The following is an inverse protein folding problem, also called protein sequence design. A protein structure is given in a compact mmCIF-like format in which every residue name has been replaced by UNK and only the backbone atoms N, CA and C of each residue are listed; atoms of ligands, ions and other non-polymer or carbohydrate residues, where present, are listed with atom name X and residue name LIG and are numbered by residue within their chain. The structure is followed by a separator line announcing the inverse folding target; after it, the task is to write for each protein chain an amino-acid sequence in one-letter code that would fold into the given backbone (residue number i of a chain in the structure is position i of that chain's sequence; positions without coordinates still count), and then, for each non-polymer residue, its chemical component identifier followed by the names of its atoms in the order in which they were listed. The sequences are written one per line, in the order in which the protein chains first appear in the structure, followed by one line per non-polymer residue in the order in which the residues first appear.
data_IF_792441042155
#
_entry.id   IF_792441042155
#
_cell.length_a   1.000
_cell.length_b   1.000
_cell.length_c   1.000
_cell.angle_alpha   90.00
_cell.angle_beta   90.00
_cell.angle_gamma   90.00
#
_symmetry.space_group_name_H-M   'P 1'
#
loop_
_entity.id
_entity.type
_entity.pdbx_description
1 polymer ?
#
# COMPACT_ATOMS: atom_id res chain seq x y z
N UNK A 1 -29.41 -3.69 -6.89
CA UNK A 1 -28.83 -2.64 -6.35
C UNK A 1 -27.60 -2.37 -6.65
N UNK A 2 -26.92 -1.69 -7.40
CA UNK A 2 -25.30 -1.91 -7.77
C UNK A 2 -24.67 -1.40 -6.90
N UNK A 3 -23.93 -2.25 -6.48
CA UNK A 3 -22.65 -2.23 -5.30
C UNK A 3 -21.75 -0.94 -5.90
N UNK A 4 -21.87 0.60 -5.40
CA UNK A 4 -20.57 1.53 -5.56
C UNK A 4 -19.25 0.48 -5.70
N UNK A 5 -19.12 1.10 -7.15
CA UNK A 5 -17.84 0.37 -6.48
C UNK A 5 -16.89 1.32 -5.60
N UNK A 6 -16.17 1.01 -4.40
CA UNK A 6 -15.69 1.43 -3.55
C UNK A 6 -14.33 2.65 -3.95
N UNK A 7 -14.28 3.69 -4.01
CA UNK A 7 -13.35 4.62 -4.35
C UNK A 7 -11.83 4.33 -3.26
N UNK A 8 -11.09 3.93 -4.16
CA UNK A 8 -9.33 3.47 -3.43
C UNK A 8 -9.53 4.60 -2.47
N UNK A 9 -8.83 4.65 -1.59
CA UNK A 9 -9.00 5.74 -0.18
C UNK A 9 -7.78 7.20 -0.52
N UNK A 10 -8.17 8.10 -0.48
CA UNK A 10 -6.62 9.27 -0.76
C UNK A 10 -5.87 9.00 -0.15
N UNK A 11 -4.91 9.26 -1.17
CA UNK A 11 -3.29 8.81 -0.24
C UNK A 11 -3.40 9.64 0.96
N UNK A 12 -3.51 10.65 1.58
CA UNK A 12 -3.40 11.40 2.62
C UNK A 12 -4.38 10.17 3.71
N UNK A 13 -5.12 9.60 3.50
CA UNK A 13 -6.05 8.78 4.21
C UNK A 13 -5.17 7.43 4.24
N UNK A 14 -4.53 6.75 3.61
CA UNK A 14 -3.97 5.48 3.43
C UNK A 14 -2.55 5.97 4.20
N UNK A 15 -1.96 6.80 3.74
CA UNK A 15 -0.62 7.43 4.32
C UNK A 15 -1.30 7.37 6.07
N UNK A 16 -1.77 7.94 6.84
CA UNK A 16 -2.03 8.28 7.71
C UNK A 16 -2.63 6.79 8.85
N UNK A 17 -3.33 5.93 7.86
CA UNK A 17 -3.52 4.63 8.53
C UNK A 17 -2.77 3.93 8.32
N UNK A 18 -1.83 3.80 7.70
CA UNK A 18 -0.17 3.09 7.60
C UNK A 18 0.37 3.30 8.82
N UNK A 19 0.17 4.74 8.75
CA UNK A 19 1.83 5.49 10.03
C UNK A 19 0.68 4.78 11.54
N UNK A 20 -0.38 4.78 11.45
CA UNK A 20 -0.92 4.26 13.10
C UNK A 20 -0.42 2.46 13.08
N UNK A 21 -0.43 1.85 11.85
CA UNK A 21 -0.15 0.80 11.80
C UNK A 21 0.89 0.26 12.39
N UNK A 22 1.79 0.77 11.46
CA UNK A 22 3.18 0.72 12.06
C UNK A 22 3.57 1.18 12.97
N UNK A 23 2.98 2.21 13.66
CA UNK A 23 3.27 2.24 15.08
C UNK A 23 2.87 1.58 16.01
N UNK A 24 1.40 0.85 15.95
CA UNK A 24 1.08 -0.33 16.64
C UNK A 24 1.55 -1.15 16.38
N UNK A 25 2.56 -1.83 15.39
CA UNK A 25 2.89 -3.39 15.83
C UNK A 25 4.95 -3.01 16.27
N UNK A 26 5.46 -1.71 16.07
CA UNK A 26 6.77 -1.65 16.16
C UNK A 26 6.56 -0.82 17.49
N UNK A 27 6.05 -0.20 17.74
CA UNK A 27 6.05 0.94 18.93
C UNK A 27 6.20 2.18 18.34
N UNK A 28 6.30 3.60 19.18
CA UNK A 28 6.66 4.22 19.29
C UNK A 28 7.72 5.04 18.42
N UNK A 29 9.05 3.89 18.16
CA UNK A 29 9.93 4.42 17.19
C UNK A 29 9.88 3.80 15.68
N UNK A 30 8.56 2.77 15.11
CA UNK A 30 8.14 2.53 14.17
C UNK A 30 8.79 3.58 13.18
N UNK A 31 9.56 3.10 11.98
CA UNK A 31 9.18 4.36 11.09
C UNK A 31 8.66 3.23 10.08
N UNK A 32 8.56 4.29 8.87
CA UNK A 32 8.64 3.74 7.43
C UNK A 32 8.19 4.80 6.14
N UNK A 33 8.78 4.66 4.99
CA UNK A 33 9.33 5.29 3.88
C UNK A 33 8.56 4.48 2.58
N UNK A 34 8.27 5.53 1.70
CA UNK A 34 7.33 5.12 0.55
C UNK A 34 8.53 5.53 -0.38
N UNK A 35 9.64 4.38 -1.03
CA UNK A 35 10.58 4.80 -1.82
C UNK A 35 9.91 4.77 -3.68
N UNK A 36 10.90 5.66 -4.15
CA UNK A 36 10.36 5.19 -5.88
C UNK A 36 11.76 5.34 -6.66
N UNK A 37 11.42 4.13 -6.54
CA UNK A 37 12.55 3.37 -8.07
C UNK A 37 11.98 3.82 -9.84
N UNK A 38 12.51 4.57 -10.80
CA UNK A 38 12.34 4.52 -11.59
C UNK A 38 12.88 2.95 -12.58
N UNK A 39 11.68 2.43 -13.65
CA UNK A 39 12.16 1.08 -14.26
C UNK A 39 11.18 1.60 -15.71
N UNK A 40 11.84 0.98 -16.49
CA UNK A 40 11.67 0.89 -18.11
C UNK A 40 11.09 -0.84 -18.22
N UNK A 41 9.92 -0.63 -18.81
CA UNK A 41 9.40 -2.18 -19.22
C UNK A 41 8.27 -1.77 -20.46
N UNK A 42 8.12 -2.92 -20.67
CA UNK A 42 7.64 -3.51 -22.10
C UNK A 42 5.72 -3.38 -21.64
N UNK A 43 5.03 -2.65 -22.72
CA UNK A 43 3.56 -2.37 -22.25
C UNK A 43 3.53 -3.37 -23.03
N UNK A 44 2.90 -4.78 -23.07
CA UNK A 44 2.10 -5.43 -23.81
C UNK A 44 0.89 -4.88 -24.60
N UNK A 45 -0.10 -4.43 -24.02
CA UNK A 45 -1.22 -3.76 -24.55
C UNK A 45 -0.96 -2.58 -25.75
N UNK A 46 -0.08 -2.18 -25.35
CA UNK A 46 0.37 -0.75 -26.30
C UNK A 46 1.41 -1.17 -26.97
N UNK A 47 2.35 -2.38 -27.11
CA UNK A 47 3.25 -3.03 -27.88
C UNK A 47 4.82 -1.84 -28.08
N UNK A 48 4.60 -1.18 -27.10
CA UNK A 48 5.93 -0.57 -26.61
C UNK A 48 6.65 -0.67 -25.24
N UNK A 49 7.78 0.20 -25.06
CA UNK A 49 8.41 0.51 -23.92
C UNK A 49 7.97 1.84 -23.41
N UNK A 50 7.42 1.81 -22.17
CA UNK A 50 6.93 2.90 -21.19
C UNK A 50 8.06 3.19 -20.14
N UNK A 51 8.31 4.02 -19.48
CA UNK A 51 8.66 4.08 -18.22
C UNK A 51 8.06 4.63 -17.13
N UNK A 52 7.57 3.22 -16.13
CA UNK A 52 7.04 3.32 -14.85
C UNK A 52 7.83 3.28 -13.81
N UNK A 53 6.92 3.78 -12.55
CA UNK A 53 7.31 4.10 -11.02
C UNK A 53 7.33 2.73 -10.32
N UNK A 54 8.15 2.12 -9.83
CA UNK A 54 8.00 1.45 -8.85
C UNK A 54 7.93 1.56 -7.60
N UNK A 55 7.15 1.98 -6.84
CA UNK A 55 6.89 2.24 -5.35
C UNK A 55 7.13 1.05 -4.06
N UNK A 56 7.65 1.40 -3.34
CA UNK A 56 7.70 0.37 -2.13
C UNK A 56 7.70 1.37 -0.95
N UNK A 57 6.96 0.42 0.07
CA UNK A 57 6.95 1.13 1.07
C UNK A 57 7.60 -0.43 2.20
N UNK A 58 8.85 0.48 2.71
CA UNK A 58 9.26 0.02 3.56
C UNK A 58 9.06 0.16 5.04
N UNK A 59 9.33 -0.89 5.80
CA UNK A 59 9.31 -0.34 7.26
C UNK A 59 9.97 -0.87 8.06
N UNK A 60 10.15 0.16 9.45
CA UNK A 60 11.56 -0.07 10.61
C UNK A 60 10.81 -0.48 11.70
N UNK A 61 11.55 -1.61 12.36
CA UNK A 61 10.74 -2.00 13.77
C UNK A 61 12.09 -1.99 14.28
N UNK A 62 12.59 -1.69 15.54
CA UNK A 62 13.67 -1.98 15.81
C UNK A 62 14.66 -1.69 15.08
N UNK A 63 15.10 -3.04 15.17
CA UNK A 63 16.68 -3.83 14.19
C UNK A 63 16.30 -4.21 13.05
N UNK A 64 15.10 -3.99 13.14
CA UNK A 64 14.38 -4.96 11.45
C UNK A 64 13.75 -4.02 10.31
N UNK A 65 14.33 -4.26 9.32
CA UNK A 65 13.91 -3.52 8.02
C UNK A 65 13.25 -4.32 7.30
N UNK A 66 11.86 -4.22 6.58
CA UNK A 66 11.06 -4.86 5.94
C UNK A 66 10.49 -4.11 4.71
N UNK A 67 10.26 -4.63 3.45
CA UNK A 67 9.29 -4.22 2.17
C UNK A 67 7.86 -4.39 2.76
N UNK A 68 6.85 -3.78 2.86
CA UNK A 68 5.52 -4.52 2.79
C UNK A 68 4.91 -4.20 1.84
N UNK A 69 5.08 -3.61 0.14
CA UNK A 69 5.07 -3.44 -1.06
C UNK A 69 5.42 -3.51 -1.98
N UNK A 70 5.42 -3.36 -3.23
CA UNK A 70 6.17 -3.51 -4.15
C UNK A 70 5.35 -2.88 -5.70
N UNK A 71 4.72 -1.92 -5.91
CA UNK A 71 4.24 -1.68 -6.84
C UNK A 71 4.54 -0.86 -7.95
N UNK A 72 3.78 -1.56 -9.39
CA UNK A 72 4.33 -0.85 -10.51
C UNK A 72 3.47 0.06 -11.12
N UNK A 73 3.63 1.61 -11.54
CA UNK A 73 2.58 2.00 -12.02
C UNK A 73 3.16 3.48 -12.99
N UNK A 74 2.09 3.56 -13.88
CA UNK A 74 3.00 4.84 -14.59
C UNK A 74 2.96 6.00 -14.25
N UNK A 75 1.33 6.34 -13.22
CA UNK A 75 1.14 7.56 -12.68
C UNK A 75 1.67 7.47 -11.06
N UNK A 76 2.50 8.86 -10.81
CA UNK A 76 2.93 8.85 -9.42
C UNK A 76 1.72 8.93 -8.05
N UNK A 77 0.54 9.37 -8.05
CA UNK A 77 -0.03 9.67 -7.08
C UNK A 77 -1.18 8.27 -7.19
N UNK A 78 -0.60 7.55 -7.85
CA UNK A 78 -1.89 6.56 -8.04
C UNK A 78 -0.60 5.55 -7.22
N UNK A 79 0.61 5.47 -7.69
CA UNK A 79 1.34 4.32 -7.48
C UNK A 79 1.71 4.59 -5.86
N UNK A 80 1.85 5.46 -5.39
CA UNK A 80 2.00 6.17 -4.44
C UNK A 80 0.59 5.45 -3.21
N UNK A 81 -0.79 5.54 -3.68
CA UNK A 81 -1.77 5.13 -2.88
C UNK A 81 -1.71 3.67 -2.70
N UNK A 82 -1.67 3.12 -3.91
CA UNK A 82 -1.89 1.53 -4.40
C UNK A 82 -0.56 1.32 -3.14
N UNK A 83 0.39 1.60 -3.27
CA UNK A 83 1.98 0.79 -2.29
C UNK A 83 1.40 1.26 -1.27
N UNK A 84 0.65 2.30 -0.46
CA UNK A 84 0.41 2.30 0.92
C UNK A 84 -0.92 1.40 1.13
N UNK A 85 -1.78 1.81 0.19
CA UNK A 85 -3.00 0.22 0.37
C UNK A 85 -2.46 -1.22 0.61
N UNK A 86 -1.76 -1.39 -0.31
CA UNK A 86 -1.04 -2.89 -0.88
C UNK A 86 -0.21 -2.83 0.67
N UNK A 87 0.15 -2.39 1.21
CA UNK A 87 1.02 -2.25 2.79
C UNK A 87 0.41 -2.33 3.80
N UNK A 88 -1.03 -1.74 3.67
CA UNK A 88 -1.96 -2.19 4.63
C UNK A 88 -2.37 -3.45 4.72
N UNK A 89 -3.01 -4.19 3.54
CA UNK A 89 -3.34 -5.07 3.15
C UNK A 89 -2.69 -6.49 3.65
N UNK A 90 -0.81 -6.19 3.75
CA UNK A 90 -0.29 -7.07 3.99
C UNK A 90 -0.28 -7.23 5.71
N UNK A 91 0.20 -5.79 6.17
CA UNK A 91 0.05 -5.79 7.81
C UNK A 91 -1.55 -6.59 7.94
N UNK A 92 -2.38 -6.33 7.50
CA UNK A 92 -3.70 -6.65 7.81
C UNK A 92 -3.22 -8.23 8.02
N UNK A 93 -2.72 -8.87 6.74
CA UNK A 93 -2.65 -10.45 6.44
C UNK A 93 -1.61 -10.78 7.82
N UNK A 94 -0.65 -10.09 8.34
CA UNK A 94 0.52 -10.79 9.54
C UNK A 94 -0.43 -10.46 11.07
N UNK A 95 -1.69 -9.36 11.17
CA UNK A 95 -2.16 -8.90 11.77
C UNK A 95 -3.22 -8.80 12.22
N UNK A 96 -4.38 -10.12 11.60
CA UNK A 96 -5.83 -9.62 11.23
C UNK A 96 -6.47 -9.73 12.91
N UNK A 97 -6.04 -9.73 13.96
CA UNK A 97 -6.68 -8.93 15.08
C UNK A 97 -6.73 -7.75 15.29
N UNK A 98 -5.66 -6.54 14.49
CA UNK A 98 -5.94 -5.39 14.54
C UNK A 98 -6.34 -4.78 13.46
N UNK A 99 -7.47 -5.39 12.58
CA UNK A 99 -8.25 -4.82 11.68
C UNK A 99 -7.91 -3.69 10.36
N UNK A 100 -6.55 -3.53 10.08
CA UNK A 100 -6.18 -2.42 9.85
C UNK A 100 -6.94 -2.51 7.89
N UNK A 101 -7.48 -3.36 7.45
CA UNK A 101 -7.88 -2.97 6.04
C UNK A 101 -9.25 -2.49 6.50
N UNK A 102 -10.00 -2.70 7.47
CA UNK A 102 -11.72 -2.25 7.73
C UNK A 102 -11.43 -0.74 8.25
N UNK A 103 -9.99 -0.24 8.62
CA UNK A 103 -9.88 0.92 9.51
C UNK A 103 -9.39 1.92 7.78
N UNK A 104 -9.28 1.12 6.95
CA UNK A 104 -9.33 2.20 5.43
C UNK A 104 -10.88 2.12 4.52
N UNK A 105 -11.48 1.45 5.50
CA UNK A 105 -13.26 1.57 5.05
C UNK A 105 -13.06 0.71 4.04
N UNK A 106 -12.32 -0.29 3.48
CA UNK A 106 -11.99 -1.43 2.65
C UNK A 106 -13.20 -2.48 3.09
N UNK A 107 -14.48 -2.65 3.27
CA UNK A 107 -15.33 -3.49 4.11
C UNK A 107 -14.51 -5.25 3.48
N UNK A 108 -14.71 -5.99 4.51
CA UNK A 108 -14.91 -6.87 4.50
C UNK A 108 -15.61 -7.94 4.03
N UNK A 109 -16.26 -7.97 2.52
CA UNK A 109 -17.09 -8.85 1.55
C UNK A 109 -16.21 -9.90 1.43
N UNK A 110 -15.95 -10.95 2.13
CA UNK A 110 -15.43 -11.97 1.57
C UNK A 110 -15.50 -13.02 2.67
N UNK A 111 -16.74 -13.11 3.47
CA UNK A 111 -17.47 -14.53 3.98
C UNK A 111 -18.40 -14.72 2.73
N UNK A 112 -19.03 -15.52 1.63
CA UNK A 112 -19.76 -16.16 1.03
C UNK A 112 -19.21 -18.01 0.96
#
# INVERSE_FOLDING_TARGET
MSQRGQSLPTLEHASTVLNNAVQAIGGPHAQWTCAEEPESGYDQVNRRNVSYSRWKVIIITGAHQRTLSNEAHLDRAIGQRMACTSALYELDRQYPEMKFAEKLGLNSTARG
#
